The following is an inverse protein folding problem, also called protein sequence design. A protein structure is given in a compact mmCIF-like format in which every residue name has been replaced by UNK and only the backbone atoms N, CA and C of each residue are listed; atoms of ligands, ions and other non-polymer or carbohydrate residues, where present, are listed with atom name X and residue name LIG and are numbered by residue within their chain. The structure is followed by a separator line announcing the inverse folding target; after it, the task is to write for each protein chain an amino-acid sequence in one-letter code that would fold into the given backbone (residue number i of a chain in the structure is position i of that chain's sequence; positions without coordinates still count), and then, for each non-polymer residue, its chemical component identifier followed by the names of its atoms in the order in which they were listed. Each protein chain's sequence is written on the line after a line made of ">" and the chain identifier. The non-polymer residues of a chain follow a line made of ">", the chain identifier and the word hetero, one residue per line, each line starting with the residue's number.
data_IF_448862277048
#
_entry.id   IF_448862277048
#
_cell.length_a   1.000
_cell.length_b   1.000
_cell.length_c   1.000
_cell.angle_alpha   90.00
_cell.angle_beta   90.00
_cell.angle_gamma   90.00
#
_symmetry.space_group_name_H-M   'P 1'
#
loop_
_entity.id
_entity.type
_entity.pdbx_description
1 polymer ?
#
# COMPACT_ATOMS: atom_id res chain seq x y z
N UNK A 1 63.12 38.12 -3.34
CA UNK A 1 62.41 36.73 -3.91
C UNK A 1 60.79 36.13 -3.47
N UNK A 2 59.84 36.62 -4.14
CA UNK A 2 58.51 36.08 -3.13
C UNK A 2 58.06 34.53 -3.04
N UNK A 3 57.75 34.34 -2.08
CA UNK A 3 57.61 32.69 -1.80
C UNK A 3 55.90 32.10 -2.25
N UNK A 4 55.57 31.47 -3.03
CA UNK A 4 54.72 31.19 -3.26
C UNK A 4 53.77 29.86 -2.44
N UNK A 5 52.67 30.37 -1.67
CA UNK A 5 51.98 29.31 -1.00
C UNK A 5 50.87 28.68 -2.01
N UNK A 6 51.11 27.54 -2.57
CA UNK A 6 50.32 26.67 -3.25
C UNK A 6 49.33 26.69 -2.08
N UNK A 7 47.80 26.76 -1.81
CA UNK A 7 47.18 26.21 -1.71
C UNK A 7 46.21 25.24 -2.15
N UNK A 8 46.47 24.06 -1.46
CA UNK A 8 46.34 22.98 -2.19
C UNK A 8 44.53 22.59 -2.03
N UNK A 9 43.19 23.52 -2.01
CA UNK A 9 41.89 22.73 -1.95
C UNK A 9 41.35 21.14 -2.23
N UNK A 10 41.47 20.26 -1.12
CA UNK A 10 40.82 18.91 -1.45
C UNK A 10 39.48 19.05 -1.55
N UNK A 11 38.75 19.27 -2.81
CA UNK A 11 37.18 18.77 -2.59
C UNK A 11 36.90 17.82 -2.44
N UNK A 12 36.75 17.65 -0.54
CA UNK A 12 35.98 15.81 -0.63
C UNK A 12 33.97 16.46 -0.63
N UNK A 13 33.65 15.29 -1.32
CA UNK A 13 32.93 15.32 -1.47
C UNK A 13 31.83 14.96 -0.35
N UNK A 14 31.18 16.38 0.09
CA UNK A 14 30.02 16.07 1.38
C UNK A 14 29.28 15.10 0.65
N UNK A 15 28.52 13.94 1.41
CA UNK A 15 27.87 13.13 0.85
C UNK A 15 26.66 13.46 2.00
N UNK A 16 25.49 14.49 1.06
CA UNK A 16 24.64 15.25 2.32
C UNK A 16 23.81 13.42 2.51
N UNK A 17 23.84 13.01 3.65
CA UNK A 17 22.59 11.91 3.53
C UNK A 17 21.78 12.76 4.30
N UNK A 18 20.77 13.26 3.74
CA UNK A 18 19.48 13.56 4.31
C UNK A 18 18.74 12.56 4.77
N UNK A 19 18.27 12.51 6.12
CA UNK A 19 17.42 11.73 6.86
C UNK A 19 16.15 11.60 6.25
N UNK A 20 15.97 11.01 5.40
CA UNK A 20 14.95 10.91 4.14
C UNK A 20 13.68 10.01 5.64
N UNK A 21 13.28 11.55 5.99
CA UNK A 21 12.05 11.61 7.44
C UNK A 21 10.63 10.23 6.22
N UNK A 22 10.63 9.42 7.17
CA UNK A 22 9.42 8.00 6.95
C UNK A 22 8.24 8.66 6.32
N UNK A 23 7.95 8.38 4.91
CA UNK A 23 7.32 8.46 4.27
C UNK A 23 5.22 8.44 4.98
N UNK A 24 4.10 9.16 4.93
CA UNK A 24 3.20 8.81 5.33
C UNK A 24 2.61 7.46 4.07
N UNK A 25 2.28 6.80 4.81
CA UNK A 25 1.68 5.37 3.66
C UNK A 25 -0.07 5.79 3.82
N UNK A 26 -0.49 5.77 2.90
CA UNK A 26 -2.13 5.79 2.60
C UNK A 26 -2.96 4.42 1.65
N UNK A 27 -2.90 3.75 1.68
CA UNK A 27 -3.25 2.78 1.53
C UNK A 27 -5.24 2.43 1.64
N UNK A 28 -5.76 2.70 -0.16
CA UNK A 28 -7.11 2.95 -0.40
C UNK A 28 -7.09 1.65 -0.95
N UNK A 29 -8.52 1.08 -0.52
CA UNK A 29 -9.55 0.43 -1.03
C UNK A 29 -10.59 0.03 -1.05
N UNK A 30 -10.79 0.46 -2.54
CA UNK A 30 -12.43 0.11 -3.29
C UNK A 30 -12.67 -1.34 -2.87
N UNK A 31 -14.25 -1.43 -2.68
CA UNK A 31 -14.90 -2.59 -2.69
C UNK A 31 -15.87 -2.96 -4.10
N UNK A 32 -15.98 -3.71 -4.74
CA UNK A 32 -16.56 -4.20 -5.88
C UNK A 32 -16.25 -3.14 -6.64
N UNK A 33 -15.10 -2.91 -6.79
CA UNK A 33 -14.57 -1.72 -7.82
C UNK A 33 -14.11 -2.77 -9.18
N UNK A 34 -14.34 -2.69 -10.57
CA UNK A 34 -14.86 -3.65 -11.91
C UNK A 34 -12.90 -2.75 -12.27
N UNK A 35 -12.33 -3.75 -13.60
CA UNK A 35 -10.92 -3.69 -13.60
C UNK A 35 -11.56 -1.59 -14.90
N UNK A 36 -12.57 -2.22 -15.18
CA UNK A 36 -12.79 -1.05 -16.28
C UNK A 36 -14.04 0.18 -15.87
N UNK A 37 -13.74 0.31 -14.66
CA UNK A 37 -14.47 1.27 -13.99
C UNK A 37 -14.01 2.29 -14.05
N UNK A 38 -12.75 2.40 -14.38
CA UNK A 38 -11.56 3.78 -13.82
C UNK A 38 -11.27 4.01 -15.67
N UNK A 39 -11.21 5.44 -15.86
CA UNK A 39 -10.75 5.68 -17.29
C UNK A 39 -9.75 5.85 -17.65
N UNK A 40 -8.45 5.52 -16.80
CA UNK A 40 -7.29 4.99 -16.94
C UNK A 40 -7.06 3.79 -17.18
N UNK A 41 -7.98 2.70 -17.19
CA UNK A 41 -8.25 1.29 -17.73
C UNK A 41 -9.08 1.21 -18.99
N UNK A 42 -10.28 1.84 -18.74
CA UNK A 42 -11.16 2.40 -20.20
C UNK A 42 -10.90 3.79 -20.25
N UNK A 43 -10.93 3.83 -21.66
CA UNK A 43 -10.58 5.52 -22.09
C UNK A 43 -12.38 5.31 -22.32
N UNK A 44 -12.75 4.85 -23.14
CA UNK A 44 -14.06 4.98 -22.99
C UNK A 44 -15.28 4.85 -22.22
N UNK A 45 -14.80 4.88 -20.90
CA UNK A 45 -15.27 4.59 -19.26
C UNK A 45 -16.41 5.84 -19.33
N UNK A 46 -17.54 6.04 -19.22
CA UNK A 46 -18.46 6.85 -18.46
C UNK A 46 -18.77 7.14 -18.00
N UNK A 47 -18.16 6.99 -16.52
CA UNK A 47 -18.01 7.32 -15.09
C UNK A 47 -17.05 8.47 -15.15
N UNK A 48 -17.15 9.59 -14.48
CA UNK A 48 -16.18 10.52 -14.38
C UNK A 48 -15.28 10.08 -12.90
N UNK A 49 -14.22 10.07 -13.02
CA UNK A 49 -13.55 9.74 -12.08
C UNK A 49 -12.32 10.48 -11.67
N UNK A 50 -12.52 11.67 -11.68
CA UNK A 50 -11.25 12.85 -11.39
C UNK A 50 -10.18 12.23 -10.52
N UNK A 51 -10.65 12.22 -8.88
CA UNK A 51 -9.51 11.81 -7.77
C UNK A 51 -8.20 10.88 -8.34
N UNK A 52 -8.85 9.69 -9.20
CA UNK A 52 -8.51 8.59 -9.42
C UNK A 52 -7.24 8.57 -10.74
N UNK A 53 -8.57 9.70 -11.53
CA UNK A 53 -7.45 9.77 -13.17
C UNK A 53 -6.25 10.86 -12.60
N UNK A 54 -6.38 11.65 -11.62
CA UNK A 54 -5.06 12.32 -11.26
C UNK A 54 -4.02 11.56 -10.38
N UNK A 55 -4.59 10.57 -9.93
CA UNK A 55 -3.33 9.84 -9.10
C UNK A 55 -2.83 8.83 -10.44
N UNK A 56 -3.42 8.77 -11.37
CA UNK A 56 -2.89 7.59 -12.32
C UNK A 56 -2.05 8.33 -13.15
N UNK A 57 -2.11 9.80 -13.11
CA UNK A 57 -1.16 10.72 -14.27
C UNK A 57 -0.21 11.11 -13.59
N UNK A 58 -0.33 10.87 -12.09
CA UNK A 58 1.07 11.51 -11.63
C UNK A 58 1.98 10.34 -10.63
N UNK A 59 1.16 9.19 -10.92
CA UNK A 59 1.96 8.15 -10.29
C UNK A 59 1.96 6.84 -11.69
N UNK A 60 1.86 5.73 -10.81
CA UNK A 60 2.29 4.61 -11.66
C UNK A 60 0.93 3.10 -12.13
N UNK A 61 0.61 3.20 -12.92
CA UNK A 61 -0.46 2.27 -13.35
C UNK A 61 -0.22 0.59 -13.50
N UNK A 62 -0.49 0.00 -12.97
CA UNK A 62 -0.39 -1.41 -12.93
C UNK A 62 -1.94 -1.73 -13.66
N UNK A 63 -1.55 -2.52 -15.31
CA UNK A 63 -2.37 -3.01 -16.12
C UNK A 63 -2.48 -4.87 -15.54
N UNK A 64 -2.13 -5.21 -14.94
CA UNK A 64 -1.94 -6.67 -14.37
C UNK A 64 -1.41 -6.84 -12.66
N UNK A 65 -2.54 -6.93 -12.09
CA UNK A 65 -2.28 -6.74 -10.56
C UNK A 65 -4.14 -7.59 -10.16
N UNK A 66 -3.79 -8.46 -9.46
CA UNK A 66 -4.45 -9.42 -8.86
C UNK A 66 -4.98 -9.49 -7.78
N UNK A 67 -5.98 -9.62 -7.19
CA UNK A 67 -6.19 -10.03 -5.83
C UNK A 67 -6.34 -11.58 -5.34
N UNK A 68 -6.35 -11.73 -4.37
CA UNK A 68 -5.87 -13.11 -3.83
C UNK A 68 -7.20 -14.24 -4.08
N UNK A 69 -8.13 -13.34 -4.13
CA UNK A 69 -10.01 -14.20 -4.49
C UNK A 69 -10.49 -12.96 -5.42
N UNK A 70 -12.00 -13.24 -5.56
CA UNK A 70 -12.82 -12.67 -5.90
C UNK A 70 -13.95 -12.23 -4.82
N UNK A 71 -13.96 -12.43 -3.70
CA UNK A 71 -14.82 -11.91 -2.50
C UNK A 71 -14.23 -11.27 -1.63
N UNK A 72 -14.90 -10.52 -0.54
CA UNK A 72 -14.35 -9.33 0.26
C UNK A 72 -13.68 -9.77 1.22
N UNK A 73 -13.84 -11.28 1.96
CA UNK A 73 -13.03 -11.95 3.67
C UNK A 73 -11.35 -12.06 2.75
N UNK A 74 -11.64 -13.21 1.93
CA UNK A 74 -10.16 -13.31 1.43
C UNK A 74 -9.24 -12.39 0.95
N UNK A 75 -9.80 -11.57 0.02
CA UNK A 75 -9.21 -10.62 -0.57
C UNK A 75 -8.22 -9.76 0.66
N UNK A 76 -9.43 -8.86 1.58
CA UNK A 76 -8.87 -8.36 2.96
C UNK A 76 -8.14 -9.05 3.90
N UNK A 77 -7.92 -10.35 3.87
CA UNK A 77 -7.08 -11.20 4.73
C UNK A 77 -6.10 -11.26 4.03
N UNK A 78 -5.67 -11.07 2.75
CA UNK A 78 -4.38 -11.05 1.92
C UNK A 78 -3.75 -9.50 2.19
N UNK A 79 -4.40 -8.69 2.16
CA UNK A 79 -3.62 -7.63 1.78
C UNK A 79 -3.27 -7.05 2.98
N UNK A 80 -3.82 -7.39 4.62
CA UNK A 80 -3.62 -6.97 5.79
C UNK A 80 -2.24 -8.25 6.31
N UNK A 81 -2.37 -9.50 5.69
CA UNK A 81 -1.47 -10.48 6.64
C UNK A 81 -0.45 -10.66 5.74
N UNK A 82 -0.53 -10.62 3.72
CA UNK A 82 0.52 -10.48 3.35
C UNK A 82 0.55 -12.13 2.85
N UNK A 83 -0.67 -13.28 2.98
CA UNK A 83 -0.72 -14.60 2.74
C UNK A 83 -1.69 -14.69 1.76
N UNK A 84 -2.02 -15.63 1.13
CA UNK A 84 -2.94 -16.27 0.67
C UNK A 84 -4.13 -17.09 1.61
N UNK A 85 -5.11 -16.44 1.59
CA UNK A 85 -6.56 -16.65 2.10
C UNK A 85 -6.42 -18.24 2.23
N UNK A 86 -6.25 -19.40 1.76
CA UNK A 86 -6.77 -20.72 1.71
C UNK A 86 -5.33 -21.11 3.57
N UNK A 87 -4.55 -20.27 3.80
CA UNK A 87 -3.98 -20.04 4.81
C UNK A 87 -4.60 -20.02 6.04
N UNK A 88 -5.62 -19.21 6.36
CA UNK A 88 -6.51 -18.65 7.00
C UNK A 88 -7.71 -20.32 7.08
N UNK A 89 -8.42 -20.54 8.71
CA UNK A 89 -9.40 -21.32 8.81
C UNK A 89 -10.88 -20.96 7.74
N UNK A 90 -10.66 -20.25 7.33
CA UNK A 90 -11.84 -19.82 6.31
C UNK A 90 -10.89 -20.67 4.41
N UNK A 91 -11.97 -21.52 4.16
CA UNK A 91 -11.57 -21.83 2.70
C UNK A 91 -12.69 -21.48 1.08
N UNK A 92 -13.59 -21.00 1.87
CA UNK A 92 -15.06 -20.31 1.00
C UNK A 92 -15.34 -19.43 1.48
N UNK A 93 -15.73 -18.46 0.71
CA UNK A 93 -17.10 -17.67 1.16
C UNK A 93 -16.66 -16.35 1.78
N UNK A 94 -17.80 -15.89 2.40
CA UNK A 94 -17.28 -14.65 3.23
C UNK A 94 -17.67 -14.52 4.59
N UNK A 95 -17.07 -13.77 5.12
CA UNK A 95 -18.10 -13.87 6.98
C UNK A 95 -19.00 -13.51 6.67
N UNK A 96 -19.86 -13.75 7.78
CA UNK A 96 -21.00 -12.86 8.38
C UNK A 96 -21.30 -12.34 9.03
N UNK A 97 -21.80 -11.58 9.66
CA UNK A 97 -21.88 -10.49 10.74
C UNK A 97 -21.69 -11.32 12.24
N UNK A 98 -21.92 -12.31 12.01
CA UNK A 98 -21.72 -13.32 13.74
C UNK A 98 -20.37 -14.24 13.69
N UNK A 99 -19.64 -14.33 12.27
CA UNK A 99 -18.15 -15.03 12.78
C UNK A 99 -17.60 -13.98 13.39
N UNK A 100 -16.80 -15.35 14.12
CA UNK A 100 -15.42 -15.01 14.75
C UNK A 100 -14.21 -13.98 14.34
N UNK A 101 -13.45 -13.35 14.35
CA UNK A 101 -12.13 -12.71 13.64
C UNK A 101 -11.84 -14.17 12.95
N UNK A 102 -11.15 -13.80 12.07
CA UNK A 102 -10.42 -14.40 10.97
C UNK A 102 -9.11 -14.96 11.29
N UNK A 103 -8.21 -13.66 11.66
CA UNK A 103 -7.11 -13.23 11.88
C UNK A 103 -6.84 -14.01 12.87
N UNK A 104 -5.39 -14.70 13.06
CA UNK A 104 -5.48 -15.45 14.22
C UNK A 104 -4.54 -14.46 15.23
N UNK A 105 -4.47 -14.62 16.20
CA UNK A 105 -4.05 -14.03 17.70
C UNK A 105 -2.20 -13.84 17.38
N UNK A 106 -1.58 -12.93 17.65
CA UNK A 106 -0.17 -13.10 17.12
C UNK A 106 0.01 -13.04 15.92
N UNK A 107 -0.63 -12.73 14.80
CA UNK A 107 -0.47 -12.83 13.43
C UNK A 107 0.15 -11.72 13.24
N UNK A 108 1.62 -11.03 12.68
CA UNK A 108 1.70 -10.09 11.95
C UNK A 108 0.31 -9.88 10.78
N UNK A 109 0.36 -8.66 10.62
CA UNK A 109 0.19 -7.61 9.49
C UNK A 109 0.46 -6.12 9.23
N UNK A 110 -0.23 -6.00 8.05
CA UNK A 110 1.07 -4.56 7.70
C UNK A 110 0.88 -3.63 8.77
N UNK A 111 -0.41 -3.34 9.24
CA UNK A 111 -0.14 -2.29 10.77
C UNK A 111 0.37 -2.61 11.66
N UNK A 112 0.63 -4.00 12.15
CA UNK A 112 1.26 -4.38 12.67
C UNK A 112 2.59 -4.28 12.53
N UNK A 113 3.43 -4.11 11.76
CA UNK A 113 4.45 -4.00 10.87
C UNK A 113 4.75 -2.92 11.29
N UNK A 114 4.27 -2.12 10.73
CA UNK A 114 4.19 -0.82 10.39
C UNK A 114 4.93 -0.16 11.81
N UNK A 115 4.19 -0.15 12.75
CA UNK A 115 3.80 0.49 14.45
C UNK A 115 5.15 -0.32 14.85
N UNK A 116 6.00 -1.68 14.73
CA UNK A 116 6.81 -1.73 14.80
C UNK A 116 8.26 -0.92 13.93
N UNK A 117 7.96 -0.51 12.81
CA UNK A 117 8.22 1.08 12.67
C UNK A 117 8.78 2.07 13.13
N UNK A 118 8.04 2.17 13.99
CA UNK A 118 7.10 3.44 14.58
C UNK A 118 5.99 4.27 13.58
N UNK A 119 5.35 4.20 12.96
CA UNK A 119 4.17 4.35 12.50
C UNK A 119 2.89 4.94 13.31
N UNK A 120 2.27 5.69 13.35
CA UNK A 120 1.38 5.62 13.63
C UNK A 120 -0.22 4.80 13.09
N UNK A 121 -1.13 4.16 13.18
CA UNK A 121 -1.99 3.84 12.06
C UNK A 121 -3.30 3.35 12.66
N UNK A 122 -4.01 4.12 11.46
CA UNK A 122 -5.47 3.73 11.53
C UNK A 122 -6.09 3.22 10.54
N UNK A 123 -7.55 2.69 10.95
CA UNK A 123 -8.34 2.00 9.44
C UNK A 123 -9.54 2.73 9.53
N UNK A 124 -10.08 3.33 8.63
CA UNK A 124 -11.48 4.08 7.98
C UNK A 124 -11.98 2.95 6.98
N UNK A 125 -13.08 2.10 7.26
CA UNK A 125 -14.17 1.66 6.54
C UNK A 125 -14.52 0.31 6.74
N UNK A 126 -14.47 -0.33 5.72
CA UNK A 126 -15.24 -2.17 6.21
C UNK A 126 -14.08 -2.98 6.26
N UNK A 127 -14.46 -3.48 7.14
CA UNK A 127 -13.81 -4.30 8.41
C UNK A 127 -13.44 -5.91 7.43
N UNK A 128 -14.58 -6.51 7.45
CA UNK A 128 -14.86 -7.57 7.00
C UNK A 128 -13.77 -9.04 7.55
N UNK A 129 -13.77 -9.24 8.17
CA UNK A 129 -12.42 -10.07 9.01
C UNK A 129 -12.66 -10.39 10.55
N UNK A 130 -14.18 -10.39 10.43
CA UNK A 130 -14.61 -10.80 11.64
C UNK A 130 -14.84 -9.38 12.92
#
# INVERSE_FOLDING_TARGET
>A
MKSLLLFVCSFLPVIVFGDRAKPNVVYILADDLGYGDLKSMNPEGKIKTPGSDQMAREGMVFTDAHSNSAVCTPTRYGVLTGRYAFRSRMKKGVLNGYSSYLIENGRMTVPSFLQNQGYHTAFIGKWHLG
#
